data_IF_712708144845
#
_entry.id   IF_712708144845
#
_cell.length_a   1.000
_cell.length_b   1.000
_cell.length_c   1.000
_cell.angle_alpha   90.00
_cell.angle_beta   90.00
_cell.angle_gamma   90.00
#
_symmetry.space_group_name_H-M   'P 1'
#
loop_
_entity.id
_entity.type
_entity.pdbx_description
1 polymer ?
#
# COMPACT_ATOMS: atom_id res chain seq x y z
N UNK A 1 14.66 -27.07 26.13
CA UNK A 1 15.01 -27.35 24.49
C UNK A 1 14.28 -26.19 23.88
N UNK A 2 14.84 -24.86 23.05
CA UNK A 2 14.50 -23.69 22.95
C UNK A 2 14.19 -23.50 21.45
N UNK A 3 12.91 -23.20 21.07
CA UNK A 3 12.04 -23.04 20.33
C UNK A 3 12.46 -21.87 19.66
N UNK A 4 13.52 -21.74 18.54
CA UNK A 4 14.19 -20.66 17.51
C UNK A 4 13.13 -20.61 16.62
N UNK A 5 12.23 -19.74 17.61
CA UNK A 5 10.98 -19.64 16.72
C UNK A 5 11.15 -18.58 15.75
N UNK A 6 11.00 -19.09 14.53
CA UNK A 6 10.60 -18.39 13.12
C UNK A 6 10.81 -17.34 12.91
N UNK A 7 11.93 -16.57 12.53
CA UNK A 7 11.72 -15.24 12.69
C UNK A 7 10.54 -14.32 12.35
N UNK A 8 9.73 -13.44 12.67
CA UNK A 8 8.68 -13.49 11.59
C UNK A 8 9.01 -12.84 10.13
N UNK A 9 8.29 -13.31 9.30
CA UNK A 9 8.73 -13.26 7.86
C UNK A 9 8.70 -11.82 7.73
N UNK A 10 10.10 -11.56 6.92
CA UNK A 10 10.18 -10.17 6.63
C UNK A 10 9.36 -9.76 5.66
N UNK A 11 8.51 -8.27 6.22
CA UNK A 11 7.73 -7.51 5.28
C UNK A 11 7.94 -6.32 4.58
N UNK A 12 7.67 -5.94 3.54
CA UNK A 12 8.03 -5.55 2.44
C UNK A 12 8.18 -3.78 2.94
N UNK A 13 10.03 -3.06 2.69
CA UNK A 13 9.91 -2.11 3.18
C UNK A 13 9.58 -0.72 2.06
N UNK A 14 8.83 0.24 2.72
CA UNK A 14 9.40 1.06 1.40
C UNK A 14 10.59 1.16 0.53
N UNK A 15 10.57 1.44 -0.77
CA UNK A 15 9.73 1.87 -1.67
C UNK A 15 8.86 0.42 -2.35
N UNK A 16 9.19 -0.69 -1.89
CA UNK A 16 8.20 -1.91 -1.92
C UNK A 16 6.78 -2.45 -1.10
N UNK A 17 5.70 -2.38 -1.77
CA UNK A 17 4.50 -2.35 -1.57
C UNK A 17 4.30 -3.40 -0.44
N UNK A 18 3.38 -3.08 0.47
CA UNK A 18 3.47 -4.28 1.47
C UNK A 18 1.12 -4.12 0.87
N UNK A 19 0.89 -5.68 0.43
CA UNK A 19 -0.35 -5.93 0.44
C UNK A 19 -1.16 -5.60 1.80
N UNK A 20 -2.42 -5.59 1.18
CA UNK A 20 -3.47 -5.25 2.43
C UNK A 20 -3.44 -6.39 3.69
N UNK A 21 -3.50 -6.98 3.28
CA UNK A 21 -3.57 -8.91 3.88
C UNK A 21 -2.38 -9.10 4.68
N UNK A 22 -1.26 -7.90 4.40
CA UNK A 22 -0.28 -8.00 5.33
C UNK A 22 0.00 -6.84 6.31
N UNK A 23 -1.28 -5.78 6.45
CA UNK A 23 -1.09 -4.44 7.04
C UNK A 23 -0.77 -5.03 8.56
N UNK A 24 -1.35 -6.26 8.76
CA UNK A 24 -1.13 -6.39 10.89
C UNK A 24 0.10 -7.04 11.30
N UNK A 25 1.05 -7.45 10.32
CA UNK A 25 2.48 -8.04 10.39
C UNK A 25 3.26 -6.71 10.79
N UNK A 26 3.91 -5.65 10.49
CA UNK A 26 4.46 -4.56 10.79
C UNK A 26 3.86 -4.24 12.25
N UNK A 27 5.06 -3.76 13.11
CA UNK A 27 5.34 -2.90 14.42
C UNK A 27 4.35 -2.12 14.27
N UNK A 28 3.62 -1.60 14.85
CA UNK A 28 2.89 -0.44 15.55
C UNK A 28 4.17 0.72 14.97
N UNK A 29 3.08 2.07 14.14
CA UNK A 29 3.97 2.99 13.48
C UNK A 29 5.03 2.64 12.56
N UNK A 30 5.53 1.24 12.21
CA UNK A 30 5.97 1.32 10.65
C UNK A 30 5.90 1.57 9.66
N UNK A 31 6.97 2.26 8.82
CA UNK A 31 6.91 3.08 7.95
C UNK A 31 6.88 1.91 6.60
N UNK A 32 5.75 2.00 5.98
CA UNK A 32 5.04 1.09 5.08
C UNK A 32 5.20 1.90 3.34
N UNK A 33 4.86 0.95 2.43
CA UNK A 33 4.41 1.60 0.86
C UNK A 33 2.98 0.54 0.80
N UNK A 34 2.37 1.16 0.46
CA UNK A 34 0.60 0.78 0.13
C UNK A 34 0.56 1.34 -1.60
N UNK A 35 0.08 0.40 -2.53
CA UNK A 35 -0.24 0.62 -3.65
C UNK A 35 -1.43 0.18 -3.94
N UNK A 36 -2.50 0.93 -4.55
CA UNK A 36 -3.90 0.70 -5.06
C UNK A 36 -4.71 1.26 -5.99
N UNK A 37 -5.44 0.94 -6.28
CA UNK A 37 -7.04 1.96 -7.05
C UNK A 37 -7.76 2.92 -6.66
N UNK A 38 -7.68 4.13 -6.55
CA UNK A 38 -8.40 4.75 -5.50
C UNK A 38 -9.98 4.59 -5.78
N UNK A 39 -10.82 4.37 -4.76
CA UNK A 39 -11.95 3.80 -4.77
C UNK A 39 -12.76 5.15 -4.39
N UNK A 40 -12.59 5.74 -3.03
CA UNK A 40 -13.00 6.86 -2.60
C UNK A 40 -12.39 8.09 -1.83
N UNK A 41 -12.84 9.24 -1.88
CA UNK A 41 -12.21 10.24 -1.03
C UNK A 41 -13.22 10.57 -0.16
N UNK A 42 -12.73 11.05 0.83
CA UNK A 42 -13.63 12.21 1.81
C UNK A 42 -13.17 13.27 2.50
N UNK A 43 -13.40 14.17 2.30
CA UNK A 43 -12.94 15.41 3.23
C UNK A 43 -14.41 15.57 4.17
N UNK A 44 -14.49 15.25 5.28
CA UNK A 44 -14.89 15.50 6.28
C UNK A 44 -15.23 17.16 6.66
N UNK A 45 -16.69 17.91 6.41
CA UNK A 45 -16.85 19.19 7.03
C UNK A 45 -15.88 19.35 8.24
N UNK A 46 -16.18 18.77 9.37
CA UNK A 46 -15.98 18.74 10.89
C UNK A 46 -14.10 18.49 11.00
N UNK A 47 -13.81 17.78 10.35
CA UNK A 47 -12.43 17.05 10.21
C UNK A 47 -11.21 18.30 9.96
N UNK A 48 -10.95 19.01 10.47
CA UNK A 48 -9.77 19.58 10.48
C UNK A 48 -9.14 20.41 8.81
N UNK A 49 -9.64 19.45 8.05
CA UNK A 49 -8.79 19.52 7.26
C UNK A 49 -8.29 18.51 6.63
N UNK A 50 -8.46 17.36 7.04
CA UNK A 50 -8.12 15.98 6.77
C UNK A 50 -8.98 15.15 5.42
N UNK A 51 -8.05 14.34 4.79
CA UNK A 51 -8.78 13.81 3.91
C UNK A 51 -8.53 12.33 3.65
N UNK A 52 -9.75 11.85 3.67
CA UNK A 52 -9.29 10.08 4.19
C UNK A 52 -9.46 9.87 1.83
N UNK A 53 -8.37 8.54 2.07
CA UNK A 53 -8.46 7.66 0.99
C UNK A 53 -8.70 6.84 0.82
N UNK A 54 -9.79 5.90 0.45
CA UNK A 54 -9.65 4.34 0.25
C UNK A 54 -8.76 3.95 -0.86
N UNK A 55 -7.51 3.44 -0.56
CA UNK A 55 -7.14 2.25 -1.97
C UNK A 55 -7.87 1.18 -1.85
N UNK A 56 -7.96 0.21 -2.81
CA UNK A 56 -8.00 -1.40 -3.19
C UNK A 56 -7.01 -1.95 -3.72
N UNK A 57 -6.42 -3.53 -3.07
CA UNK A 57 -5.84 -4.53 -4.01
C UNK A 57 -6.10 -5.22 -3.80
N UNK A 58 -5.57 -6.21 -4.62
CA UNK A 58 -6.85 -7.78 -5.17
C UNK A 58 -6.44 -8.49 -3.24
N UNK A 59 -6.40 -8.36 -2.25
CA UNK A 59 -6.43 -8.42 -1.11
C UNK A 59 -7.05 -7.79 0.05
N UNK A 60 -7.77 -6.39 -0.63
CA UNK A 60 -8.60 -6.00 0.56
C UNK A 60 -8.24 -4.13 0.03
N UNK A 61 -9.04 -3.28 1.11
CA UNK A 61 -8.82 -1.89 0.99
C UNK A 61 -7.86 -1.52 2.02
N UNK A 62 -7.14 -0.73 1.73
CA UNK A 62 -6.47 0.30 2.39
C UNK A 62 -6.62 1.60 2.76
N UNK A 63 -7.59 2.17 4.02
CA UNK A 63 -7.42 3.50 4.58
C UNK A 63 -6.30 4.11 4.98
N UNK A 64 -6.33 5.73 3.96
CA UNK A 64 -5.33 6.21 3.63
C UNK A 64 -5.73 7.88 4.47
N UNK A 65 -4.87 8.33 5.68
CA UNK A 65 -5.20 9.38 6.28
C UNK A 65 -4.10 10.78 5.64
N UNK A 66 -4.49 11.68 5.04
CA UNK A 66 -3.92 12.99 4.33
C UNK A 66 -4.09 13.88 5.40
N UNK A 67 -3.18 14.56 6.01
CA UNK A 67 -3.14 15.32 6.32
C UNK A 67 -3.52 17.12 5.56
N UNK A 68 -3.78 18.27 5.87
CA UNK A 68 -3.72 19.38 5.23
C UNK A 68 -2.47 19.97 4.26
N UNK A 69 -1.51 19.90 5.01
CA UNK A 69 -0.44 20.26 4.46
C UNK A 69 0.47 19.58 3.84
N UNK A 70 0.29 17.69 3.60
CA UNK A 70 0.48 16.82 2.63
C UNK A 70 -0.54 17.01 2.00
N UNK A 71 -1.55 17.24 1.83
CA UNK A 71 -2.88 17.02 0.82
C UNK A 71 -2.42 18.49 -0.31
N UNK A 72 -1.69 19.92 0.44
CA UNK A 72 -1.64 20.90 -0.40
C UNK A 72 -0.08 20.54 -1.02
N UNK A 73 0.50 19.95 -0.38
CA UNK A 73 2.02 19.46 -1.28
C UNK A 73 1.42 18.28 -2.64
N UNK A 74 0.86 16.87 -2.20
CA UNK A 74 0.52 16.35 -3.21
C UNK A 74 -1.20 16.70 -4.03
N UNK A 75 -1.39 17.86 -4.00
CA UNK A 75 -2.72 18.32 -4.25
C UNK A 75 -3.27 17.51 -5.29
N UNK A 76 -2.39 17.58 -6.58
CA UNK A 76 -2.42 16.70 -7.95
C UNK A 76 -2.95 14.82 -7.78
N UNK A 77 -2.26 14.93 -7.53
CA UNK A 77 -2.15 12.89 -7.09
C UNK A 77 -3.68 12.86 -6.19
N UNK A 78 -3.78 13.61 -4.84
CA UNK A 78 -5.09 13.44 -4.37
C UNK A 78 -6.36 13.83 -4.40
N UNK A 79 -6.12 14.76 -5.58
CA UNK A 79 -7.50 14.98 -6.73
C UNK A 79 -7.68 13.86 -7.69
N UNK A 80 -6.58 13.77 -8.48
CA UNK A 80 -6.67 13.26 -9.36
C UNK A 80 -6.29 11.57 -9.56
N UNK A 81 -5.72 11.44 -8.91
CA UNK A 81 -4.81 9.72 -9.35
C UNK A 81 -5.97 8.71 -9.05
N UNK A 82 -5.67 8.08 -10.23
CA UNK A 82 -6.65 6.74 -10.25
C UNK A 82 -6.05 5.38 -9.57
N UNK A 83 -4.66 5.84 -9.29
CA UNK A 83 -4.14 4.33 -8.67
C UNK A 83 -2.75 5.60 -8.34
N UNK A 84 -2.50 4.97 -6.58
CA UNK A 84 -1.93 6.14 -5.89
C UNK A 84 -0.61 5.01 -5.39
N UNK A 85 0.43 5.24 -5.26
CA UNK A 85 1.82 4.98 -4.38
C UNK A 85 1.36 5.46 -2.78
N UNK A 86 1.15 4.94 -1.52
CA UNK A 86 0.92 5.89 -0.42
C UNK A 86 2.78 5.02 0.54
N UNK A 87 3.51 5.87 0.77
CA UNK A 87 4.45 5.45 2.12
C UNK A 87 3.69 6.89 3.06
N UNK A 88 3.63 6.03 4.29
CA UNK A 88 3.15 6.27 5.41
C UNK A 88 3.35 5.23 6.46
N UNK A 89 2.98 5.67 7.80
CA UNK A 89 3.20 4.97 8.79
C UNK A 89 1.84 4.16 9.21
N UNK A 90 1.65 3.55 9.83
CA UNK A 90 0.53 2.29 10.16
C UNK A 90 0.46 2.74 11.63
N UNK A 91 -1.16 2.99 11.56
CA UNK A 91 -1.93 3.49 12.73
C UNK A 91 -3.20 2.48 12.67
N UNK A 92 -3.32 1.97 14.22
CA UNK A 92 -4.25 0.82 14.58
C UNK A 92 -5.34 1.32 15.42
N UNK A 93 -6.69 1.48 15.10
CA UNK A 93 -7.59 1.94 16.07
C UNK A 93 -8.90 1.02 15.64
N UNK A 94 -8.64 -0.29 17.05
CA UNK A 94 -9.67 -1.07 17.18
C UNK A 94 -9.05 -2.09 16.26
N UNK A 95 -9.89 -2.93 15.66
CA UNK A 95 -9.45 -3.92 14.29
C UNK A 95 -9.66 -2.76 12.77
N UNK A 96 -9.30 -1.66 12.65
CA UNK A 96 -8.98 -1.05 11.71
C UNK A 96 -7.73 -0.55 11.84
N UNK A 97 -6.80 -0.79 10.67
CA UNK A 97 -5.72 -0.11 10.20
C UNK A 97 -5.50 1.04 9.09
N UNK A 98 -4.88 1.86 9.79
CA UNK A 98 -5.19 3.23 8.70
C UNK A 98 -3.50 3.37 8.09
N UNK A 99 -3.21 3.99 7.14
CA UNK A 99 -2.16 5.06 7.03
C UNK A 99 -1.97 6.15 7.32
N UNK A 100 -1.48 6.89 7.70
CA UNK A 100 -1.31 7.87 7.88
C UNK A 100 0.40 8.78 6.95
N UNK A 101 -0.31 8.81 5.79
CA UNK A 101 0.78 9.50 4.46
C UNK A 101 1.65 10.26 4.93
N UNK A 102 3.05 10.24 4.81
CA UNK A 102 4.15 10.75 3.95
C UNK A 102 4.74 11.39 3.09
N UNK A 103 4.23 10.53 1.84
CA UNK A 103 4.55 10.62 0.49
C UNK A 103 3.39 9.76 -0.45
N UNK A 104 3.15 10.39 -1.07
CA UNK A 104 2.05 10.02 -2.46
C UNK A 104 2.46 10.17 -3.29
N UNK A 105 2.11 9.21 -4.55
CA UNK A 105 2.72 8.97 -5.63
C UNK A 105 1.64 8.76 -6.77
N UNK A 106 1.30 9.11 -7.71
CA UNK A 106 -0.04 9.18 -8.96
C UNK A 106 0.97 7.86 -9.73
N UNK A 107 0.74 7.04 -9.70
CA UNK A 107 1.00 5.65 -10.88
C UNK A 107 -0.19 5.38 -11.47
N UNK A 108 -1.23 6.46 -11.98
CA UNK A 108 -2.13 6.09 -13.00
C UNK A 108 -1.56 5.51 -13.89
N UNK A 109 -0.58 5.92 -14.59
CA UNK A 109 0.28 5.89 -15.81
C UNK A 109 0.77 4.12 -16.10
N UNK A 110 0.49 3.35 -15.03
CA UNK A 110 1.19 2.07 -14.88
C UNK A 110 -0.58 1.38 -15.32
N UNK A 111 -1.58 2.13 -14.78
CA UNK A 111 -3.33 1.55 -15.94
C UNK A 111 -2.95 2.32 -16.99
N UNK A 112 -2.32 2.99 -17.64
CA UNK A 112 -2.45 3.25 -18.92
C UNK A 112 -1.62 2.46 -19.93
N UNK A 113 -0.67 1.57 -19.21
CA UNK A 113 0.17 0.72 -19.92
C UNK A 113 -0.55 -1.08 -19.78
N UNK A 114 -2.15 -0.75 -19.19
CA UNK A 114 -2.91 -2.11 -19.31
C UNK A 114 -3.67 -1.58 -20.59
N UNK A 115 -3.96 -0.65 -21.08
CA UNK A 115 -4.60 -0.85 -22.12
C UNK A 115 -4.10 -0.48 -23.57
N UNK A 116 -3.02 -0.45 -23.60
CA UNK A 116 -1.97 -0.62 -24.59
C UNK A 116 -2.11 -2.02 -25.32
N UNK A 117 -2.63 -1.87 -26.83
CA UNK A 117 -2.62 -3.29 -27.65
C UNK A 117 -1.65 -3.31 -28.13
N UNK A 118 -0.99 -4.79 -27.51
CA UNK A 118 0.82 -5.10 -27.70
C UNK A 118 1.85 -4.84 -26.70
N UNK A 119 1.46 -4.50 -25.74
CA UNK A 119 2.76 -4.67 -24.49
C UNK A 119 3.24 -5.75 -24.32
N UNK A 120 3.75 -6.30 -25.29
CA UNK A 120 4.69 -7.77 -24.88
C UNK A 120 5.14 -7.54 -23.89
N UNK A 121 5.18 -9.05 -23.06
CA UNK A 121 5.25 -9.78 -21.95
C UNK A 121 6.94 -8.60 -21.04
N UNK A 122 7.06 -7.66 -20.79
CA UNK A 122 8.37 -7.33 -20.56
C UNK A 122 8.93 -8.69 -19.26
N UNK A 123 10.27 -9.52 -19.85
CA UNK A 123 10.37 -10.17 -19.27
C UNK A 123 10.62 -9.42 -17.69
N UNK A 124 10.21 -9.98 -16.73
CA UNK A 124 10.80 -9.73 -15.46
C UNK A 124 11.94 -9.83 -15.33
N UNK A 125 12.63 -8.71 -15.00
CA UNK A 125 13.84 -8.34 -14.51
C UNK A 125 14.21 -9.42 -13.26
N UNK A 126 15.07 -10.68 -13.83
CA UNK A 126 15.03 -11.76 -12.55
C UNK A 126 15.80 -10.57 -11.37
N UNK A 127 16.26 -9.88 -11.23
CA UNK A 127 16.43 -8.61 -10.21
C UNK A 127 15.01 -8.00 -9.04
N UNK A 128 13.74 -8.29 -10.33
CA UNK A 128 12.77 -7.60 -9.47
C UNK A 128 12.34 -8.71 -8.81
N UNK A 129 11.98 -9.94 -9.20
CA UNK A 129 11.54 -11.03 -8.57
C UNK A 129 11.35 -10.75 -7.07
N UNK A 130 10.96 -10.79 -6.31
CA UNK A 130 10.64 -11.03 -5.17
C UNK A 130 10.42 -12.88 -4.88
N UNK A 131 11.93 -13.28 -4.10
CA UNK A 131 11.74 -14.67 -3.48
C UNK A 131 10.43 -14.75 -2.64
N UNK A 132 9.79 -15.21 -2.80
CA UNK A 132 8.15 -15.75 -2.20
C UNK A 132 9.09 -17.51 -1.66
N UNK A 133 9.53 -17.67 -0.53
CA UNK A 133 9.71 -18.94 -0.17
C UNK A 133 8.29 -19.97 -0.60
N UNK A 134 8.67 -21.06 -1.14
CA UNK A 134 7.60 -21.73 -1.43
C UNK A 134 6.57 -22.42 -0.19
N UNK A 135 5.56 -22.55 -0.42
CA UNK A 135 4.72 -22.92 0.53
C UNK A 135 5.27 -24.24 0.36
N UNK A 136 5.71 -24.78 1.98
CA UNK A 136 5.73 -26.35 2.27
C UNK A 136 4.44 -26.74 2.16
N UNK A 137 4.14 -27.89 1.19
CA UNK A 137 3.21 -28.46 0.90
C UNK A 137 2.76 -29.06 2.17
N UNK A 138 1.58 -29.17 2.87
CA UNK A 138 1.01 -30.17 4.04
C UNK A 138 0.63 -31.30 3.25
N UNK A 139 1.87 -32.71 3.26
CA UNK A 139 1.10 -33.44 3.25
C UNK A 139 1.16 -34.49 4.14
N UNK A 140 -0.85 -35.08 4.02
CA UNK A 140 -0.82 -36.30 5.10
C UNK A 140 0.26 -37.83 4.71
#
# INVERSE_FOLDING_TARGET
MTDFGTPPAEWPRPPACLPHARLDEPPKGARVAVAGLVLVRQRPGTAKGVIFITLEDETGICNVIVWRSLYERYRRAVIAGRCLRVTGRLQREGAVVHVVADVIEDISWMLDDLLRPDAAPQEADPATAVHLPARAADQP
#
